data_IF_582532819333
#
_entry.id   IF_582532819333
#
_cell.length_a   1.000
_cell.length_b   1.000
_cell.length_c   1.000
_cell.angle_alpha   90.00
_cell.angle_beta   90.00
_cell.angle_gamma   90.00
#
_symmetry.space_group_name_H-M   'P 1'
#
loop_
_entity.id
_entity.type
_entity.pdbx_description
1 polymer ?
#
# COMPACT_ATOMS: atom_id res chain seq x y z
N UNK A 1 13.33 -15.03 16.31
CA UNK A 1 15.14 -14.77 15.97
C UNK A 1 16.19 -15.58 15.04
N UNK A 2 16.79 -15.44 13.95
CA UNK A 2 17.58 -16.61 13.97
C UNK A 2 18.93 -16.17 15.03
N UNK A 3 19.43 -17.17 14.90
CA UNK A 3 20.82 -17.24 15.75
C UNK A 3 21.93 -16.44 14.81
N UNK A 4 22.87 -15.95 15.45
CA UNK A 4 23.56 -14.86 14.85
C UNK A 4 23.06 -13.69 13.69
N UNK A 5 22.07 -13.26 13.87
CA UNK A 5 20.91 -12.31 12.84
C UNK A 5 20.40 -11.49 13.71
N UNK A 6 20.76 -10.46 13.68
CA UNK A 6 19.82 -9.11 14.12
C UNK A 6 18.29 -8.83 13.50
N UNK A 7 17.75 -9.79 12.52
CA UNK A 7 17.08 -9.40 11.58
C UNK A 7 15.56 -10.13 12.65
N UNK A 8 14.66 -9.56 12.53
CA UNK A 8 13.10 -9.49 12.83
C UNK A 8 12.81 -10.44 11.87
N UNK A 9 12.11 -11.40 11.38
CA UNK A 9 11.04 -12.36 11.05
C UNK A 9 9.73 -12.27 11.90
N UNK A 10 8.32 -11.85 10.89
CA UNK A 10 6.89 -12.05 11.65
C UNK A 10 6.25 -13.25 10.65
N UNK A 11 5.91 -13.76 11.26
CA UNK A 11 5.34 -14.57 10.43
C UNK A 11 3.95 -15.02 10.77
N UNK A 12 3.20 -14.55 9.78
CA UNK A 12 1.19 -14.51 10.13
C UNK A 12 0.83 -15.80 9.22
N UNK A 13 1.51 -16.90 8.92
CA UNK A 13 0.82 -18.07 8.45
C UNK A 13 -0.26 -18.63 9.23
N UNK A 14 -0.10 -18.36 10.83
CA UNK A 14 -1.10 -19.34 11.54
C UNK A 14 -2.29 -18.08 11.97
N UNK A 15 -3.18 -17.71 10.93
CA UNK A 15 -4.21 -16.51 10.96
C UNK A 15 -3.65 -15.10 12.06
N UNK A 16 -2.10 -14.90 11.92
CA UNK A 16 -2.21 -13.28 12.19
C UNK A 16 -2.78 -12.71 11.14
N UNK A 17 -2.61 -11.39 11.88
CA UNK A 17 -3.25 -10.19 11.10
C UNK A 17 -1.91 -8.79 10.88
N UNK A 18 -1.28 -8.71 9.63
CA UNK A 18 -0.47 -8.25 8.81
C UNK A 18 -0.42 -6.77 9.35
N UNK A 19 -1.74 -5.74 9.84
CA UNK A 19 -2.31 -5.09 10.28
C UNK A 19 -1.98 -4.98 12.02
N UNK A 20 -1.72 -5.99 12.76
CA UNK A 20 -1.88 -6.02 14.54
C UNK A 20 0.05 -5.87 14.48
N UNK A 21 0.89 -5.94 13.22
CA UNK A 21 2.24 -5.62 13.64
C UNK A 21 2.83 -4.32 12.21
N UNK A 22 1.76 -3.07 12.38
CA UNK A 22 1.79 -2.06 12.18
C UNK A 22 2.42 -1.07 13.21
N UNK A 23 3.65 -0.51 13.06
CA UNK A 23 4.47 0.24 13.65
C UNK A 23 5.80 0.72 13.10
N UNK A 24 6.65 1.51 14.35
CA UNK A 24 7.73 2.12 14.30
C UNK A 24 8.36 1.25 14.90
N UNK A 25 9.68 0.36 14.16
CA UNK A 25 10.92 -0.26 14.41
C UNK A 25 12.22 0.38 14.33
N UNK A 26 12.59 -0.38 15.69
CA UNK A 26 14.59 0.10 15.39
C UNK A 26 14.93 -1.37 15.93
N UNK A 27 16.14 -1.26 15.38
CA UNK A 27 17.27 -2.16 15.27
C UNK A 27 18.17 -1.31 16.46
N UNK A 28 18.49 -2.18 17.48
CA UNK A 28 19.16 -1.72 18.32
C UNK A 28 20.93 -2.71 18.41
N UNK A 29 21.94 -2.49 18.08
CA UNK A 29 23.31 -3.19 18.19
C UNK A 29 23.58 -2.63 19.48
N UNK A 30 24.35 -4.39 20.34
CA UNK A 30 25.21 -3.27 21.34
C UNK A 30 26.18 -4.38 21.17
N UNK A 31 27.40 -3.81 21.56
CA UNK A 31 29.05 -4.30 21.83
C UNK A 31 29.35 -4.24 23.27
N UNK A 32 30.67 -4.76 23.67
CA UNK A 32 31.46 -3.80 24.82
C UNK A 32 31.65 -2.57 24.62
N UNK A 33 31.71 -2.09 23.35
CA UNK A 33 32.28 -0.64 22.83
C UNK A 33 31.15 0.45 23.12
N UNK A 34 30.25 -0.11 22.79
CA UNK A 34 28.79 0.64 22.89
C UNK A 34 27.50 0.27 22.17
N UNK A 35 26.60 0.78 21.40
CA UNK A 35 25.06 0.49 21.49
C UNK A 35 25.58 1.54 19.63
N UNK A 36 25.09 0.54 18.23
CA UNK A 36 24.53 1.19 17.42
C UNK A 36 22.92 1.28 17.38
N UNK A 37 22.37 2.27 16.77
CA UNK A 37 21.21 2.18 16.44
C UNK A 37 20.71 2.70 15.16
N UNK A 38 19.62 2.03 14.40
CA UNK A 38 19.23 2.20 12.81
C UNK A 38 18.63 3.44 12.89
N UNK A 39 17.92 3.77 11.81
CA UNK A 39 16.65 4.37 10.90
C UNK A 39 15.69 3.97 11.86
N UNK A 40 14.74 4.34 11.77
CA UNK A 40 13.31 4.62 12.04
C UNK A 40 12.59 3.19 10.45
N UNK A 41 12.26 2.35 11.60
CA UNK A 41 11.68 1.54 10.43
C UNK A 41 9.35 1.62 9.77
N UNK A 42 8.76 1.97 9.43
CA UNK A 42 7.46 2.18 9.55
C UNK A 42 7.37 0.92 8.81
N UNK A 43 6.68 -0.08 9.68
CA UNK A 43 6.18 -1.18 8.86
C UNK A 43 4.50 -0.63 8.61
N UNK A 44 4.05 -0.61 7.70
CA UNK A 44 2.42 -1.01 7.24
C UNK A 44 2.20 -1.75 6.77
N UNK A 45 0.56 -2.00 6.69
CA UNK A 45 0.27 -3.20 5.44
C UNK A 45 -0.03 -2.30 4.34
N UNK A 46 -0.10 -3.43 3.46
CA UNK A 46 0.11 -2.25 2.18
C UNK A 46 -1.54 -2.91 1.75
N UNK A 47 -2.42 -1.47 1.16
CA UNK A 47 -3.47 -1.36 1.40
C UNK A 47 -4.17 -1.21 -0.07
N UNK A 48 -5.01 -1.99 -0.70
CA UNK A 48 -5.49 -1.97 -2.40
C UNK A 48 -6.74 -1.94 -1.92
N UNK A 49 -8.11 -0.59 -1.35
CA UNK A 49 -9.22 -0.74 -1.61
C UNK A 49 -9.88 -1.05 -2.66
N UNK A 50 -10.88 -1.64 -2.62
CA UNK A 50 -11.77 -1.70 -3.89
C UNK A 50 -12.83 -0.57 -4.42
N UNK A 51 -13.18 -0.29 -5.38
CA UNK A 51 -13.64 0.99 -6.05
C UNK A 51 -15.08 0.75 -5.51
N UNK A 52 -16.35 1.62 -4.69
CA UNK A 52 -17.52 1.91 -4.89
C UNK A 52 -17.96 1.30 -5.86
N UNK A 53 -18.94 0.65 -5.73
CA UNK A 53 -19.41 0.11 -6.96
C UNK A 53 -20.37 1.49 -7.14
N UNK A 54 -19.85 2.32 -8.38
CA UNK A 54 -20.69 3.13 -9.50
C UNK A 54 -21.48 3.05 -10.17
N UNK A 55 -22.63 3.71 -10.45
CA UNK A 55 -23.57 3.10 -11.56
C UNK A 55 -23.06 4.53 -12.10
N UNK A 56 -22.10 4.09 -13.12
CA UNK A 56 -22.16 5.63 -14.44
C UNK A 56 -22.73 5.88 -15.17
N UNK A 57 -23.01 6.66 -15.45
CA UNK A 57 -24.49 7.59 -16.25
C UNK A 57 -23.62 8.18 -17.28
N UNK A 58 -24.74 7.64 -18.82
CA UNK A 58 -23.39 7.98 -19.76
C UNK A 58 -23.60 9.50 -20.15
N UNK A 59 -22.56 9.67 -20.39
CA UNK A 59 -22.03 11.28 -20.73
C UNK A 59 -22.17 11.63 -21.82
N UNK A 60 -23.27 12.59 -22.32
CA UNK A 60 -23.87 13.18 -23.87
C UNK A 60 -23.39 13.94 -23.84
N UNK A 61 -21.97 14.58 -25.05
CA UNK A 61 -21.44 15.80 -25.30
C UNK A 61 -21.80 16.29 -26.75
N UNK A 62 -21.50 17.46 -27.20
CA UNK A 62 -21.59 17.86 -28.59
C UNK A 62 -20.36 17.80 -29.39
N UNK A 63 -20.87 17.40 -29.93
CA UNK A 63 -19.57 17.33 -31.08
C UNK A 63 -18.24 18.67 -30.81
N UNK A 64 -16.83 18.42 -31.14
CA UNK A 64 -16.58 19.43 -31.07
C UNK A 64 -16.23 20.05 -29.47
N UNK A 65 -17.09 19.80 -28.56
CA UNK A 65 -16.97 19.96 -27.01
C UNK A 65 -15.82 19.19 -26.11
N UNK A 66 -15.20 19.40 -25.31
CA UNK A 66 -14.01 19.18 -24.67
C UNK A 66 -14.92 18.23 -23.42
N UNK A 67 -14.18 17.25 -22.55
CA UNK A 67 -15.02 16.52 -21.52
C UNK A 67 -13.43 16.03 -20.85
N UNK A 68 -14.00 16.50 -19.76
CA UNK A 68 -13.14 15.18 -18.19
C UNK A 68 -14.14 13.87 -17.91
N UNK A 69 -13.29 13.22 -18.02
CA UNK A 69 -13.70 11.78 -17.33
C UNK A 69 -13.19 11.85 -15.46
N UNK A 70 -13.69 12.20 -15.22
CA UNK A 70 -13.47 12.17 -13.81
C UNK A 70 -12.75 10.68 -12.95
N UNK A 71 -11.48 10.89 -12.46
CA UNK A 71 -11.16 9.51 -11.84
C UNK A 71 -11.06 9.32 -9.94
N UNK A 72 -11.59 9.04 -9.24
CA UNK A 72 -11.44 8.78 -8.12
C UNK A 72 -11.48 7.80 -7.62
N UNK A 73 -9.62 7.23 -7.91
CA UNK A 73 -9.54 6.05 -7.04
C UNK A 73 -9.36 6.17 -5.58
N UNK A 74 -9.76 5.17 -4.84
CA UNK A 74 -9.81 4.53 -3.49
C UNK A 74 -8.33 4.57 -3.00
N UNK A 75 -8.17 4.77 -1.76
CA UNK A 75 -6.94 5.96 -1.37
C UNK A 75 -5.66 4.20 -0.69
N UNK A 76 -4.56 3.93 -1.37
CA UNK A 76 -3.91 2.73 -1.86
C UNK A 76 -2.89 3.55 -0.73
N UNK A 77 -1.81 2.11 -0.28
CA UNK A 77 -0.79 2.34 0.06
C UNK A 77 -0.17 1.39 -0.74
N UNK A 78 0.71 1.70 -1.12
CA UNK A 78 1.20 3.16 -1.76
C UNK A 78 0.19 3.35 -2.75
N UNK A 79 0.61 4.81 -2.76
CA UNK A 79 -0.86 5.17 -4.17
C UNK A 79 -1.08 4.25 -5.01
N UNK A 80 -1.55 4.00 -6.01
CA UNK A 80 -1.90 3.36 -6.88
C UNK A 80 -1.55 3.91 -8.23
N UNK A 81 -1.38 3.44 -9.16
CA UNK A 81 -0.71 3.87 -10.74
C UNK A 81 -2.41 3.65 -11.72
N UNK A 82 -2.35 4.83 -12.00
CA UNK A 82 -3.94 4.95 -12.49
C UNK A 82 -3.03 5.57 -13.90
N UNK A 83 -3.99 4.33 -15.07
CA UNK A 83 -4.07 4.40 -16.47
C UNK A 83 -5.92 4.21 -17.15
N UNK A 84 -5.96 4.73 -18.07
CA UNK A 84 -7.28 4.25 -18.74
C UNK A 84 -7.11 3.30 -19.56
N UNK A 85 -8.23 2.52 -19.91
CA UNK A 85 -8.39 1.57 -20.80
C UNK A 85 -10.10 1.53 -21.54
N UNK A 86 -9.95 1.66 -22.85
CA UNK A 86 -11.36 1.23 -23.28
C UNK A 86 -11.84 0.07 -22.78
N UNK A 87 -13.41 -0.05 -22.59
CA UNK A 87 -13.40 -1.92 -22.92
C UNK A 87 -13.23 -2.34 -24.03
N UNK A 88 -12.93 -3.43 -23.67
CA UNK A 88 -12.89 -4.72 -24.68
C UNK A 88 -14.40 -5.14 -25.13
N UNK A 89 -15.02 -4.60 -25.60
CA UNK A 89 -16.35 -5.21 -26.03
C UNK A 89 -16.02 -5.47 -27.69
N UNK A 90 -16.41 -6.82 -27.78
CA UNK A 90 -16.17 -7.38 -29.36
C UNK A 90 -17.61 -7.55 -30.02
#
# INVERSE_FOLDING_TARGET
MKPNSGTLVINIMNGGKAEAYEGEYQCIARNERGTAVSNNIVIRQSRSPLWTKEKLDPIIIQDGASLILPCRPPVGIPPPIIFWMDNCEY
#
